data_IF_205592882197
#
_entry.id   IF_205592882197
#
_cell.length_a   1.000
_cell.length_b   1.000
_cell.length_c   1.000
_cell.angle_alpha   90.00
_cell.angle_beta   90.00
_cell.angle_gamma   90.00
#
_symmetry.space_group_name_H-M   'P 1'
#
loop_
_entity.id
_entity.type
_entity.pdbx_description
1 polymer ?
#
# COMPACT_ATOMS: atom_id res chain seq x y z
N UNK A 1 -16.62 -11.17 -6.55
CA UNK A 1 -16.50 -10.37 -5.62
C UNK A 1 -16.28 -8.89 -6.49
N UNK A 2 -17.47 -7.83 -6.78
CA UNK A 2 -17.79 -7.05 -7.83
C UNK A 2 -17.13 -5.66 -6.94
N UNK A 3 -15.73 -5.86 -6.29
CA UNK A 3 -15.59 -4.68 -5.45
C UNK A 3 -14.04 -3.96 -6.64
N UNK A 4 -13.70 -2.64 -5.92
CA UNK A 4 -12.63 -2.34 -6.96
C UNK A 4 -11.58 -2.21 -5.88
N UNK A 5 -10.22 -2.76 -5.99
CA UNK A 5 -9.36 -2.08 -4.96
C UNK A 5 -8.40 -1.80 -5.48
N UNK A 6 -7.31 -0.70 -4.53
CA UNK A 6 -6.52 0.16 -4.91
C UNK A 6 -5.21 -0.90 -4.40
N UNK A 7 -4.13 -1.19 -4.87
CA UNK A 7 -3.23 -1.87 -4.34
C UNK A 7 -1.99 -1.21 -4.46
N UNK A 8 -1.41 -0.43 -3.51
CA UNK A 8 0.02 0.33 -3.97
C UNK A 8 1.32 -0.63 -3.88
N UNK A 9 2.32 -0.66 -4.52
CA UNK A 9 3.45 -1.85 -4.66
C UNK A 9 3.13 -2.78 -4.71
N UNK A 10 2.08 -3.27 -5.78
CA UNK A 10 1.90 -3.86 -6.58
C UNK A 10 2.53 -5.05 -7.61
N UNK A 11 3.88 -4.56 -7.97
CA UNK A 11 4.62 -5.26 -8.58
C UNK A 11 5.58 -6.53 -8.16
N UNK A 12 5.44 -6.63 -7.22
CA UNK A 12 6.50 -7.80 -6.24
C UNK A 12 5.49 -8.28 -4.69
N UNK A 13 5.93 -9.28 -4.51
CA UNK A 13 6.02 -9.84 -2.39
C UNK A 13 4.76 -9.76 -2.43
N UNK A 14 3.86 -9.12 -1.45
CA UNK A 14 3.01 -9.17 -0.91
C UNK A 14 2.22 -8.16 -1.83
N UNK A 15 2.13 -7.42 -2.15
CA UNK A 15 1.46 -6.64 -2.89
C UNK A 15 0.61 -7.38 -3.80
N UNK A 16 1.92 -8.07 -4.38
CA UNK A 16 1.35 -9.06 -5.92
C UNK A 16 0.57 -10.09 -5.52
N UNK A 17 1.01 -10.44 -3.96
CA UNK A 17 0.63 -11.94 -4.08
C UNK A 17 -1.43 -11.63 -3.51
N UNK A 18 -1.39 -10.03 -3.11
CA UNK A 18 -2.44 -9.50 -2.81
C UNK A 18 -3.49 -9.49 -3.41
N UNK A 19 -2.55 -8.85 -5.00
CA UNK A 19 -3.48 -8.75 -6.37
C UNK A 19 -3.85 -10.37 -6.86
N UNK A 20 -3.47 -11.20 -6.80
CA UNK A 20 -3.51 -12.58 -7.16
C UNK A 20 -4.62 -13.34 -6.55
N UNK A 21 -4.63 -12.99 -5.27
CA UNK A 21 -5.88 -13.74 -4.24
C UNK A 21 -7.35 -12.92 -4.75
N UNK A 22 -6.80 -11.54 -4.74
CA UNK A 22 -8.24 -10.66 -5.07
C UNK A 22 -8.84 -10.70 -6.45
N UNK A 23 -7.69 -11.26 -7.43
CA UNK A 23 -8.28 -11.51 -8.72
C UNK A 23 -8.38 -12.63 -9.00
N UNK A 24 -8.78 -13.61 -8.15
CA UNK A 24 -9.31 -14.88 -8.01
C UNK A 24 -10.35 -14.98 -7.31
N UNK A 25 -10.53 -13.97 -6.53
CA UNK A 25 -12.01 -13.66 -5.87
C UNK A 25 -12.97 -13.10 -6.62
N UNK A 26 -12.64 -12.35 -8.14
CA UNK A 26 -13.62 -11.71 -9.16
C UNK A 26 -13.29 -10.33 -8.81
N UNK A 27 -12.32 -9.61 -7.86
CA UNK A 27 -12.20 -8.45 -7.55
C UNK A 27 -11.79 -7.76 -8.84
N UNK A 28 -11.96 -6.44 -9.35
CA UNK A 28 -10.86 -5.46 -9.91
C UNK A 28 -10.25 -4.70 -9.17
N UNK A 29 -9.35 -4.30 -10.16
CA UNK A 29 -7.84 -4.36 -9.48
C UNK A 29 -7.25 -2.90 -10.15
N UNK A 30 -6.91 -2.03 -9.15
CA UNK A 30 -5.96 -0.53 -9.52
C UNK A 30 -4.41 -1.39 -8.94
N UNK A 31 -3.43 -1.36 -10.05
CA UNK A 31 -2.27 -2.21 -9.62
C UNK A 31 -1.17 -0.64 -9.49
N UNK A 32 -1.06 -0.34 -8.69
CA UNK A 32 0.24 0.86 -8.54
C UNK A 32 1.83 -0.06 -8.29
N UNK A 33 3.03 0.27 -8.70
CA UNK A 33 4.20 0.68 -8.52
C UNK A 33 4.68 1.53 -9.45
N UNK A 34 6.26 1.61 -9.32
CA UNK A 34 6.92 2.41 -10.38
C UNK A 34 7.29 1.93 -11.62
N UNK A 35 7.22 0.78 -11.92
CA UNK A 35 7.48 -0.45 -12.91
C UNK A 35 6.07 -0.52 -13.34
N UNK A 36 6.16 -0.07 -14.33
CA UNK A 36 4.84 0.48 -15.22
C UNK A 36 4.61 -1.72 -16.31
N UNK A 37 6.27 -1.81 -16.63
CA UNK A 37 6.12 -3.09 -17.20
C UNK A 37 5.80 -4.22 -16.33
N UNK A 38 6.19 -3.99 -15.45
CA UNK A 38 5.65 -5.22 -14.32
C UNK A 38 4.27 -5.51 -14.13
N UNK A 39 3.89 -4.03 -13.95
CA UNK A 39 1.92 -4.32 -13.42
C UNK A 39 1.43 -4.93 -14.68
N UNK A 40 1.98 -4.23 -15.88
CA UNK A 40 1.13 -4.72 -17.42
C UNK A 40 1.20 -6.28 -17.54
N UNK A 41 2.59 -6.49 -17.25
CA UNK A 41 2.59 -8.41 -17.12
C UNK A 41 1.76 -8.77 -16.13
N UNK A 42 2.15 -8.16 -14.68
CA UNK A 42 0.83 -8.95 -13.85
C UNK A 42 -0.63 -9.24 -14.45
N UNK A 43 -0.73 -7.57 -14.66
CA UNK A 43 -2.70 -7.44 -15.51
C UNK A 43 -2.81 -8.35 -16.28
N UNK A 44 -1.95 -8.46 -17.26
CA UNK A 44 -2.20 -9.56 -18.41
C UNK A 44 -2.50 -11.18 -17.42
N UNK A 45 -1.69 -11.76 -16.64
CA UNK A 45 -1.80 -12.91 -16.39
C UNK A 45 -2.84 -13.26 -15.44
N UNK A 46 -3.26 -11.73 -14.91
CA UNK A 46 -4.74 -11.67 -13.87
C UNK A 46 -6.13 -11.94 -14.98
N UNK A 47 -5.29 -11.13 -16.28
CA UNK A 47 -6.94 -11.17 -16.97
C UNK A 47 -6.76 -12.75 -17.97
N UNK A 48 -5.82 -13.56 -17.94
CA UNK A 48 -5.74 -14.45 -18.56
C UNK A 48 -6.38 -15.70 -17.79
N UNK A 49 -5.68 -15.68 -16.58
CA UNK A 49 -5.95 -16.47 -15.61
C UNK A 49 -7.23 -16.60 -14.85
N UNK A 50 -7.93 -15.40 -14.69
CA UNK A 50 -8.86 -15.40 -14.06
C UNK A 50 -9.96 -14.24 -14.50
N UNK A 51 -10.10 -13.66 -15.66
CA UNK A 51 -10.66 -12.80 -16.34
C UNK A 51 -11.06 -11.73 -15.83
N UNK A 52 -9.97 -10.92 -15.11
CA UNK A 52 -9.82 -9.62 -13.82
C UNK A 52 -9.99 -8.47 -14.34
N UNK A 53 -10.95 -7.86 -14.58
CA UNK A 53 -10.41 -6.45 -15.06
C UNK A 53 -9.18 -5.84 -14.14
N UNK A 54 -8.37 -5.18 -14.91
CA UNK A 54 -7.01 -4.44 -13.92
C UNK A 54 -6.54 -3.37 -14.87
N UNK A 55 -6.54 -2.25 -13.87
CA UNK A 55 -6.18 -0.75 -14.57
C UNK A 55 -5.12 -0.67 -13.80
N UNK A 56 -3.62 -0.05 -14.50
CA UNK A 56 -2.22 -0.01 -14.26
C UNK A 56 -2.32 0.98 -13.70
N UNK A 57 -1.49 2.01 -12.92
CA UNK A 57 -1.57 3.21 -12.66
C UNK A 57 -0.23 3.57 -11.86
N UNK A 58 0.71 3.78 -12.90
CA UNK A 58 2.51 3.52 -12.72
C UNK A 58 2.82 4.80 -12.18
N UNK A 59 3.10 5.29 -10.78
CA UNK A 59 3.56 6.37 -10.31
C UNK A 59 4.30 5.85 -8.97
N UNK A 60 5.14 7.03 -8.63
CA UNK A 60 6.03 6.83 -7.21
C UNK A 60 4.97 7.39 -6.25
N UNK A 61 4.71 6.36 -5.20
CA UNK A 61 3.98 6.79 -4.03
C UNK A 61 4.64 8.21 -3.15
N UNK A 62 5.79 8.53 -3.25
CA UNK A 62 6.38 8.99 -2.18
C UNK A 62 6.07 11.16 -3.67
N UNK A 63 5.82 10.62 -4.47
CA UNK A 63 5.33 11.95 -5.34
C UNK A 63 3.91 12.32 -5.13
N UNK A 64 3.56 13.17 -3.99
CA UNK A 64 2.14 12.95 -3.71
C UNK A 64 1.34 14.23 -5.36
N UNK A 65 1.85 14.92 -5.83
CA UNK A 65 1.16 15.52 -7.15
C UNK A 65 0.97 14.58 -8.15
N UNK A 66 2.17 13.60 -8.47
CA UNK A 66 1.61 12.26 -9.41
C UNK A 66 0.86 11.20 -9.04
N UNK A 67 0.08 11.09 -7.67
CA UNK A 67 -0.29 10.01 -7.03
C UNK A 67 -1.73 10.82 -7.50
N UNK A 68 -2.33 12.12 -7.13
CA UNK A 68 -2.95 12.99 -7.18
C UNK A 68 -3.92 13.03 -8.57
N UNK A 69 -2.89 13.27 -9.36
CA UNK A 69 -2.78 13.33 -11.08
C UNK A 69 -3.10 12.11 -11.37
N UNK A 70 -2.48 10.79 -11.18
CA UNK A 70 -2.98 9.48 -11.67
C UNK A 70 -4.77 9.42 -10.80
N UNK A 71 -4.59 9.37 -9.47
CA UNK A 71 -5.71 8.77 -9.26
C UNK A 71 -7.41 10.28 -9.53
N UNK A 72 -6.74 10.85 -10.19
CA UNK A 72 -7.73 12.09 -10.68
C UNK A 72 -8.05 11.52 -12.32
N UNK A 73 -7.25 10.73 -12.89
CA UNK A 73 -7.58 10.58 -14.19
C UNK A 73 -7.88 9.02 -14.42
N UNK A 74 -8.60 8.35 -13.68
CA UNK A 74 -8.91 7.44 -13.24
C UNK A 74 -10.20 7.45 -14.19
N UNK A 75 -10.85 6.53 -15.24
CA UNK A 75 -11.89 6.08 -15.64
C UNK A 75 -13.24 6.45 -14.40
N UNK A 76 -14.53 6.96 -14.50
CA UNK A 76 -15.33 7.13 -13.62
C UNK A 76 -15.85 5.51 -13.36
N UNK A 77 -15.84 4.45 -13.80
CA UNK A 77 -16.02 3.21 -13.28
C UNK A 77 -14.87 2.23 -12.60
N UNK A 78 -13.63 3.34 -12.13
CA UNK A 78 -13.10 2.76 -11.46
C UNK A 78 -12.62 3.87 -10.30
N UNK A 79 -13.24 4.71 -10.38
CA UNK A 79 -13.06 6.27 -8.89
C UNK A 79 -14.13 5.48 -7.77
N UNK A 80 -14.82 4.96 -8.17
CA UNK A 80 -15.34 4.59 -6.76
C UNK A 80 -14.59 2.41 -6.01
N UNK A 81 -13.33 3.23 -5.36
CA UNK A 81 -12.58 2.21 -4.58
C UNK A 81 -13.28 1.39 -3.14
N UNK A 82 -13.13 0.76 -3.51
CA UNK A 82 -13.96 -0.28 -2.29
C UNK A 82 -12.92 -0.51 -0.95
N UNK A 83 -11.49 -0.93 -1.78
CA UNK A 83 -10.50 -1.55 -0.59
C UNK A 83 -9.41 -0.65 -0.85
N UNK A 84 -8.69 -0.17 -0.31
CA UNK A 84 -7.24 0.66 -0.44
C UNK A 84 -5.98 -0.51 0.51
N UNK A 85 -5.03 -1.08 -0.10
CA UNK A 85 -4.59 -1.45 0.42
C UNK A 85 -2.95 -1.11 0.15
N UNK A 86 -2.33 -0.03 1.00
CA UNK A 86 -1.60 0.88 1.72
C UNK A 86 -0.62 -0.74 2.08
N UNK A 87 0.14 -0.92 0.62
CA UNK A 87 1.28 -2.02 0.89
C UNK A 87 2.83 -1.63 0.40
N UNK A 88 2.57 -0.40 -0.35
CA UNK A 88 3.89 0.64 -0.85
C UNK A 88 5.00 0.41 0.70
N UNK A 89 5.75 -0.08 0.70
CA UNK A 89 6.64 0.01 1.81
C UNK A 89 8.22 -0.58 1.11
N UNK A 90 9.49 -0.64 2.28
CA UNK A 90 10.85 -0.77 1.68
C UNK A 90 11.45 -0.41 3.28
N UNK A 91 12.92 -1.22 3.19
CA UNK A 91 13.79 -0.92 4.29
C UNK A 91 14.99 -1.38 3.22
N UNK A 92 16.02 -0.37 3.34
CA UNK A 92 17.23 -0.36 2.97
C UNK A 92 18.23 0.29 4.69
N UNK A 93 19.35 -0.20 4.14
CA UNK A 93 20.50 0.05 4.88
C UNK A 93 20.14 -0.61 6.08
N UNK A 94 21.51 -1.51 6.92
CA UNK A 94 20.83 -1.93 8.48
C UNK A 94 22.11 -1.40 9.35
N UNK A 95 22.22 -0.40 9.22
CA UNK A 95 23.66 0.38 9.83
C UNK A 95 23.31 0.50 11.15
N UNK A 96 23.75 1.10 12.17
CA UNK A 96 23.70 1.08 13.40
C UNK A 96 23.31 2.68 13.24
N UNK A 97 22.30 3.34 14.05
CA UNK A 97 21.25 4.85 14.28
C UNK A 97 22.21 5.73 14.03
N UNK A 98 23.78 5.78 14.66
CA UNK A 98 25.09 6.81 14.82
C UNK A 98 25.69 6.60 13.66
N UNK A 99 25.74 5.92 12.36
CA UNK A 99 26.64 5.29 11.80
C UNK A 99 25.50 5.69 10.05
N UNK A 100 24.34 5.43 10.39
CA UNK A 100 23.27 5.05 8.98
C UNK A 100 23.28 6.43 8.09
N UNK A 101 22.76 6.27 7.20
CA UNK A 101 22.81 7.61 6.03
C UNK A 101 21.35 8.10 5.94
N UNK A 102 21.50 9.29 6.18
CA UNK A 102 20.11 10.38 6.24
C UNK A 102 19.04 10.28 5.27
N UNK A 103 19.66 10.13 3.67
CA UNK A 103 19.22 10.13 2.95
C UNK A 103 18.65 8.68 2.55
N UNK A 104 19.20 7.87 2.86
CA UNK A 104 17.92 6.34 2.97
C UNK A 104 17.21 6.24 3.84
N UNK A 105 17.06 7.37 4.87
CA UNK A 105 16.01 7.12 6.12
C UNK A 105 14.72 8.11 5.51
N UNK A 106 15.46 9.20 4.70
CA UNK A 106 14.24 9.76 4.14
C UNK A 106 13.05 9.16 3.02
N UNK A 107 14.23 8.48 2.31
CA UNK A 107 13.54 7.36 1.23
C UNK A 107 12.42 6.53 2.13
N UNK A 108 12.93 5.83 3.28
CA UNK A 108 12.40 4.74 4.11
C UNK A 108 10.99 5.52 4.55
N UNK A 109 11.17 6.90 5.48
CA UNK A 109 10.14 7.14 5.80
C UNK A 109 9.09 8.11 5.22
N UNK A 110 9.57 8.51 3.82
CA UNK A 110 8.67 8.97 3.13
C UNK A 110 7.64 8.09 2.44
N UNK A 111 8.11 6.53 1.83
CA UNK A 111 7.60 5.93 1.25
C UNK A 111 6.73 4.66 2.59
N UNK A 112 7.04 4.50 3.72
CA UNK A 112 6.22 3.55 5.00
C UNK A 112 5.27 4.68 5.40
N UNK A 113 5.68 5.76 5.61
CA UNK A 113 4.67 6.83 6.43
C UNK A 113 3.70 7.74 5.53
N UNK A 114 4.70 8.88 4.82
CA UNK A 114 4.13 9.77 4.03
C UNK A 114 3.56 9.46 2.63
N UNK A 115 3.81 8.51 2.36
CA UNK A 115 3.05 7.63 1.36
C UNK A 115 1.59 7.48 1.78
N UNK A 116 1.66 6.49 2.90
CA UNK A 116 0.22 6.15 3.01
C UNK A 116 -0.59 6.81 3.65
N UNK A 117 -0.11 7.98 4.05
CA UNK A 117 -0.80 9.09 4.45
C UNK A 117 -1.72 9.92 3.55
N UNK A 118 -0.76 9.76 2.25
CA UNK A 118 -1.51 10.96 0.64
C UNK A 118 -2.25 9.96 0.53
N UNK A 119 -2.17 8.25 0.50
CA UNK A 119 -3.07 7.76 -0.29
C UNK A 119 -4.29 7.28 0.55
N UNK A 120 -3.99 7.50 1.89
CA UNK A 120 -5.59 7.66 2.57
C UNK A 120 -6.13 8.87 2.27
N UNK A 121 -5.39 9.58 2.61
CA UNK A 121 -5.99 11.15 2.62
C UNK A 121 -7.17 11.51 1.25
N UNK A 122 -6.05 10.58 -0.02
CA UNK A 122 -7.17 11.05 -1.41
C UNK A 122 -7.99 10.04 -1.33
N UNK A 123 -8.22 8.88 -0.98
CA UNK A 123 -9.14 7.84 -1.46
C UNK A 123 -10.33 7.65 -0.53
N UNK A 124 -9.94 7.84 0.96
CA UNK A 124 -10.90 7.63 1.90
C UNK A 124 -12.19 8.62 1.98
N UNK A 125 -11.61 9.70 1.78
CA UNK A 125 -13.09 10.87 1.79
C UNK A 125 -14.06 10.39 0.41
N UNK A 126 -13.59 9.69 -0.21
CA UNK A 126 -14.73 9.27 -1.27
C UNK A 126 -15.31 7.98 -0.65
N UNK A 127 -14.20 7.26 0.33
CA UNK A 127 -15.13 6.07 0.84
C UNK A 127 -16.51 6.37 1.68
N UNK A 128 -16.30 7.75 2.71
CA UNK A 128 -16.95 8.05 3.56
C UNK A 128 -18.13 8.97 3.49
N UNK A 129 -18.00 9.66 1.82
CA UNK A 129 -18.61 9.97 1.39
C UNK A 129 -20.34 8.36 1.01
N UNK A 130 -19.51 7.44 0.37
CA UNK A 130 -20.13 6.62 -0.12
C UNK A 130 -20.93 5.86 0.95
N UNK A 131 -20.34 5.75 2.44
CA UNK A 131 -20.60 5.18 3.06
C UNK A 131 -20.10 3.64 3.45
N UNK A 132 -19.10 3.43 2.67
CA UNK A 132 -18.52 2.59 2.17
C UNK A 132 -16.96 2.33 1.97
N UNK A 133 -16.09 1.35 2.40
CA UNK A 133 -14.95 1.33 2.51
C UNK A 133 -13.98 0.27 3.44
N UNK A 134 -12.54 0.23 2.85
CA UNK A 134 -11.89 -0.80 3.74
C UNK A 134 -10.32 -0.80 3.58
N UNK A 135 -9.98 -0.02 4.54
CA UNK A 135 -8.32 0.64 4.71
C UNK A 135 -7.61 -0.45 5.27
N UNK A 136 -6.97 -1.13 4.39
CA UNK A 136 -5.99 -2.35 4.93
C UNK A 136 -4.40 -1.64 4.74
N UNK A 137 -3.44 -1.12 5.82
CA UNK A 137 -2.50 -0.99 6.44
C UNK A 137 -1.72 -2.48 6.32
N UNK A 138 -0.22 -2.44 5.40
CA UNK A 138 0.65 -3.61 6.00
C UNK A 138 1.90 -3.17 6.51
N UNK A 139 1.48 -3.13 8.04
CA UNK A 139 2.88 -3.17 9.16
C UNK A 139 3.41 -3.90 9.06
N UNK A 140 3.98 -4.24 10.09
CA UNK A 140 4.91 -5.33 10.62
C UNK A 140 4.75 -5.50 12.26
N UNK A 141 5.22 -7.50 12.22
CA UNK A 141 6.11 -7.00 13.75
C UNK A 141 7.49 -6.53 14.28
N UNK A 142 7.89 -6.16 13.29
CA UNK A 142 8.64 -5.19 13.90
C UNK A 142 8.29 -3.48 14.27
N UNK A 143 7.06 -3.41 14.17
CA UNK A 143 6.34 -2.50 14.56
C UNK A 143 6.21 -2.45 16.39
N UNK A 144 6.43 -3.73 16.57
CA UNK A 144 6.53 -3.85 18.00
C UNK A 144 7.83 -3.97 19.02
N UNK A 145 8.66 -4.27 18.11
CA UNK A 145 10.17 -4.57 18.79
C UNK A 145 10.90 -4.20 17.73
N UNK A 146 11.87 -3.28 18.68
CA UNK A 146 13.06 -3.03 17.52
C UNK A 146 14.23 -4.21 17.27
N UNK A 147 15.17 -4.34 16.66
CA UNK A 147 16.34 -4.86 16.16
C UNK A 147 17.27 -4.09 15.93
N UNK A 148 18.37 -4.74 15.80
CA UNK A 148 19.78 -3.62 15.45
C UNK A 148 20.08 -3.34 14.05
N UNK A 149 20.04 -2.84 14.15
CA UNK A 149 20.46 -2.40 12.58
C UNK A 149 19.14 -1.66 11.36
N UNK A 150 18.03 -1.89 12.50
CA UNK A 150 16.16 -1.64 11.96
C UNK A 150 15.69 -0.48 12.48
N UNK A 151 16.00 0.43 12.98
CA UNK A 151 15.99 1.22 14.06
C UNK A 151 14.96 2.01 12.92
N UNK A 152 15.13 2.45 12.18
CA UNK A 152 14.03 3.66 11.46
C UNK A 152 12.79 2.82 11.34
N UNK A 153 13.16 1.78 10.18
CA UNK A 153 12.11 0.58 9.43
C UNK A 153 10.89 0.51 10.51
N UNK A 154 11.82 0.12 12.07
CA UNK A 154 10.52 -0.70 13.23
C UNK A 154 10.14 1.11 13.52
N UNK A 155 10.43 2.56 13.52
CA UNK A 155 9.92 2.91 13.86
C UNK A 155 8.71 3.56 13.11
N UNK A 156 9.19 3.39 11.55
CA UNK A 156 8.27 3.59 10.37
C UNK A 156 7.16 2.82 10.58
N UNK A 157 7.16 1.36 11.08
CA UNK A 157 6.34 0.31 11.27
C UNK A 157 5.84 0.23 12.68
N UNK A 158 6.09 1.08 13.68
CA UNK A 158 5.47 1.51 14.71
C UNK A 158 4.28 2.90 14.75
N UNK A 159 4.51 3.89 13.03
CA UNK A 159 4.04 4.91 13.17
C UNK A 159 2.75 4.07 12.11
N UNK A 160 3.16 3.09 11.40
CA UNK A 160 1.92 2.99 10.45
C UNK A 160 0.53 1.78 11.37
N UNK A 161 1.44 1.39 12.67
CA UNK A 161 0.26 1.28 13.99
C UNK A 161 -0.60 2.13 14.36
N UNK A 162 0.21 2.68 14.84
CA UNK A 162 -0.36 4.16 15.79
C UNK A 162 -1.40 4.64 14.59
N UNK A 163 -0.87 5.03 13.23
CA UNK A 163 -2.18 5.81 12.40
C UNK A 163 -3.01 5.04 12.19
N UNK A 164 -2.75 3.75 11.69
CA UNK A 164 -4.14 2.64 11.44
C UNK A 164 -4.96 3.09 12.66
N UNK A 165 -4.16 2.88 13.86
CA UNK A 165 -5.53 3.00 15.71
C UNK A 165 -6.03 4.55 15.43
N UNK A 166 -5.54 5.17 14.83
CA UNK A 166 -5.77 6.92 15.00
C UNK A 166 -6.80 6.56 13.65
N UNK A 167 -6.70 6.35 12.76
CA UNK A 167 -7.72 6.30 11.47
C UNK A 167 -9.16 5.56 11.99
N UNK A 168 -9.10 4.63 12.46
CA UNK A 168 -10.39 3.71 13.12
C UNK A 168 -10.88 4.62 13.76
N UNK A 169 -10.00 5.55 15.10
CA UNK A 169 -11.06 6.56 15.96
C UNK A 169 -11.61 7.54 15.59
N UNK A 170 -11.05 8.06 14.07
CA UNK A 170 -11.43 9.22 13.41
C UNK A 170 -12.56 8.72 12.57
N UNK A 171 -12.38 7.41 12.12
CA UNK A 171 -13.83 7.24 11.43
C UNK A 171 -14.84 6.16 12.10
N UNK A 172 -14.72 6.36 13.38
CA UNK A 172 -15.54 5.40 14.12
C UNK A 172 -17.17 5.43 13.96
N UNK A 173 -17.25 6.43 13.87
CA UNK A 173 -19.09 7.36 13.22
C UNK A 173 -19.51 6.85 11.80
N UNK A 174 -18.54 6.15 11.16
CA UNK A 174 -18.79 5.50 10.02
C UNK A 174 -18.90 4.25 9.71
N UNK A 175 -19.34 3.68 8.85
CA UNK A 175 -18.90 1.75 8.54
C UNK A 175 -18.07 1.23 7.74
N UNK A 176 -16.75 2.50 8.08
CA UNK A 176 -15.31 2.13 7.21
C UNK A 176 -14.79 1.09 8.09
N UNK A 177 -14.03 0.18 7.37
CA UNK A 177 -12.81 -0.43 8.33
C UNK A 177 -11.42 0.06 8.16
N UNK A 178 -11.47 -0.26 9.12
CA UNK A 178 -9.20 0.54 8.97
C UNK A 178 -8.49 -1.41 9.93
N UNK A 179 -7.85 -1.95 8.96
CA UNK A 179 -6.80 -2.76 9.28
C UNK A 179 -5.46 -2.93 9.15
N UNK A 180 -4.79 -3.16 10.48
CA UNK A 180 -3.30 -3.12 10.12
C UNK A 180 -3.16 -4.55 10.18
N UNK A 181 -2.46 -4.94 8.99
CA UNK A 181 -1.79 -6.46 9.34
C UNK A 181 -0.49 -6.44 9.43
N UNK A 182 -0.12 -7.21 10.47
CA UNK A 182 1.58 -7.05 11.17
C UNK A 182 2.51 -8.51 10.41
N UNK A 183 2.82 -8.35 9.50
CA UNK A 183 3.20 -9.60 8.76
C UNK A 183 4.81 -10.46 9.68
N UNK A 184 5.10 -11.37 9.57
CA UNK A 184 6.37 -11.57 10.52
C UNK A 184 7.43 -11.76 8.85
N UNK A 185 8.46 -12.79 9.22
CA UNK A 185 9.13 -13.11 8.24
C UNK A 185 8.30 -13.62 6.81
N UNK A 186 8.28 -12.81 5.68
CA UNK A 186 7.38 -13.41 4.49
C UNK A 186 8.76 -13.27 3.60
N UNK A 187 8.80 -14.96 2.73
CA UNK A 187 9.80 -15.21 1.80
C UNK A 187 9.52 -13.91 0.63
N UNK A 188 9.87 -13.09 0.35
CA UNK A 188 9.78 -12.07 -0.57
C UNK A 188 11.19 -11.32 -0.83
N UNK A 189 11.14 -10.94 -2.85
CA UNK A 189 12.88 -9.76 -2.71
C UNK A 189 12.39 -8.80 -1.69
N UNK A 190 11.76 -8.42 -0.84
CA UNK A 190 11.81 -7.10 0.12
C UNK A 190 13.42 -6.85 1.00
N UNK A 191 13.75 -7.99 1.31
CA UNK A 191 14.77 -7.94 1.64
C UNK A 191 16.23 -8.22 0.46
N UNK A 192 16.32 -8.07 -0.39
CA UNK A 192 17.38 -8.12 -1.48
C UNK A 192 17.97 -6.99 -2.25
N UNK A 193 17.16 -5.96 -1.57
CA UNK A 193 17.91 -4.16 -1.73
C UNK A 193 19.27 -4.06 -0.79
#
# INVERSE_FOLDING_TARGET
>A
MNKIILITGASSGIGEGCARKFASEGAKLILNSRSADKLEALAQELKEKYGTACYVLPFDVRNRKAAADALASLPEEWKAIDVLINNAGLVIGMDKEHEGDLDEWDIVIDTNIKSLLAMTRMVVPGMVERGCGHIINIGSIAGDAAYPGGSVYCATKAAVKALSDGLRIDLVDTPLRVTNIKPGMVETNFSVI
#
